data_IF_149773644803
#
_entry.id   IF_149773644803
#
_cell.length_a   1.000
_cell.length_b   1.000
_cell.length_c   1.000
_cell.angle_alpha   90.00
_cell.angle_beta   90.00
_cell.angle_gamma   90.00
#
_symmetry.space_group_name_H-M   'P 1'
#
loop_
_entity.id
_entity.type
_entity.pdbx_description
1 polymer ?
#
# COMPACT_ATOMS: atom_id res chain seq x y z
N UNK A 1 -29.78 -2.05 -5.11
CA UNK A 1 -28.41 -1.47 -5.43
C UNK A 1 -27.83 -0.17 -4.77
N UNK A 2 -27.04 -0.35 -3.91
CA UNK A 2 -26.91 1.30 -3.64
C UNK A 2 -26.30 2.57 -4.44
N UNK A 3 -27.71 3.39 -4.61
CA UNK A 3 -26.97 4.61 -5.26
C UNK A 3 -25.63 5.41 -4.88
N UNK A 4 -25.19 6.19 -5.60
CA UNK A 4 -23.79 6.92 -4.95
C UNK A 4 -25.09 8.67 -4.65
N UNK A 5 -24.52 9.05 -3.57
CA UNK A 5 -25.26 10.12 -3.36
C UNK A 5 -24.72 11.12 -3.77
N UNK A 6 -25.71 12.47 -4.16
CA UNK A 6 -25.52 14.10 -5.28
C UNK A 6 -23.66 14.02 -4.96
N UNK A 7 -22.78 14.72 -5.57
CA UNK A 7 -21.81 15.57 -5.44
C UNK A 7 -21.53 16.38 -6.61
N UNK A 8 -20.85 17.05 -6.47
CA UNK A 8 -20.17 17.71 -7.54
C UNK A 8 -18.95 17.48 -8.26
N UNK A 9 -18.81 17.48 -9.56
CA UNK A 9 -17.65 17.05 -9.97
C UNK A 9 -16.92 17.71 -11.02
N UNK A 10 -15.41 17.45 -10.88
CA UNK A 10 -14.71 18.62 -11.44
C UNK A 10 -13.29 17.45 -11.96
N UNK A 11 -12.80 18.03 -13.17
CA UNK A 11 -11.94 17.57 -14.17
C UNK A 11 -10.83 18.40 -14.93
N UNK A 12 -9.88 18.75 -13.49
CA UNK A 12 -8.85 19.41 -14.07
C UNK A 12 -7.90 18.76 -14.83
N UNK A 13 -7.13 19.41 -15.90
CA UNK A 13 -6.39 19.23 -16.90
C UNK A 13 -4.77 19.26 -16.34
N UNK A 14 -3.88 19.75 -15.07
CA UNK A 14 -2.90 19.63 -14.43
C UNK A 14 -2.75 19.44 -13.27
N UNK A 15 -1.77 19.56 -12.45
CA UNK A 15 -2.18 18.61 -11.04
C UNK A 15 -2.07 20.15 -10.06
N UNK A 16 -1.79 21.40 -10.72
CA UNK A 16 -1.79 22.68 -10.03
C UNK A 16 -3.53 23.28 -9.54
N UNK A 17 -4.43 22.67 -11.16
CA UNK A 17 -5.60 23.33 -11.07
C UNK A 17 -6.24 22.02 -9.86
N UNK A 18 -5.72 20.69 -9.95
CA UNK A 18 -6.65 19.73 -9.03
C UNK A 18 -6.04 20.05 -7.31
N UNK A 19 -4.34 20.48 -7.27
CA UNK A 19 -4.23 21.23 -6.00
C UNK A 19 -5.15 21.90 -5.35
N UNK A 20 -5.34 23.40 -6.77
CA UNK A 20 -6.32 24.59 -6.15
C UNK A 20 -7.52 24.42 -5.59
N UNK A 21 -8.27 23.35 -6.29
CA UNK A 21 -9.91 22.82 -6.35
C UNK A 21 -9.57 21.95 -4.45
N UNK A 22 -8.59 21.26 -4.52
CA UNK A 22 -8.14 20.84 -3.46
C UNK A 22 -8.51 22.56 -1.75
N UNK A 23 -7.82 23.17 -2.29
CA UNK A 23 -7.14 24.00 -1.14
C UNK A 23 -8.46 25.20 -0.94
N UNK A 24 -9.09 25.16 -2.06
CA UNK A 24 -10.51 25.70 -1.97
C UNK A 24 -11.65 25.11 -1.58
N UNK A 25 -11.32 24.00 -2.11
CA UNK A 25 -13.06 22.91 -1.21
C UNK A 25 -12.33 21.87 -0.30
N UNK A 26 -13.07 22.21 1.19
CA UNK A 26 -12.86 21.73 2.22
C UNK A 26 -13.41 19.89 2.33
N UNK A 27 -14.20 19.74 1.44
CA UNK A 27 -14.82 18.68 1.15
C UNK A 27 -14.46 18.03 -0.42
N UNK A 28 -13.98 18.30 -0.91
CA UNK A 28 -13.04 18.03 -2.24
C UNK A 28 -12.44 16.39 -1.91
N UNK A 29 -12.93 15.41 -2.79
CA UNK A 29 -11.98 14.46 -2.68
C UNK A 29 -11.15 13.65 -4.11
N UNK A 30 -10.05 13.06 -3.82
CA UNK A 30 -9.64 13.12 -5.29
C UNK A 30 -9.96 11.23 -5.49
N UNK A 31 -10.28 11.37 -7.27
CA UNK A 31 -10.48 10.26 -7.81
C UNK A 31 -9.73 10.22 -8.65
N UNK A 32 -9.05 8.60 -9.31
CA UNK A 32 -8.08 8.17 -9.83
C UNK A 32 -9.32 7.19 -10.32
N UNK A 33 -8.77 5.99 -10.40
CA UNK A 33 -9.49 4.80 -10.92
C UNK A 33 -10.73 4.32 -10.19
N UNK A 34 -11.16 4.90 -9.15
CA UNK A 34 -13.02 4.76 -8.25
C UNK A 34 -12.63 3.31 -7.87
N UNK A 35 -12.00 2.52 -8.18
CA UNK A 35 -12.46 0.98 -7.73
C UNK A 35 -12.44 0.61 -6.10
N UNK A 36 -12.20 1.27 -5.35
CA UNK A 36 -12.27 1.58 -4.19
C UNK A 36 -12.87 2.40 -3.31
N UNK A 37 -12.76 3.88 -4.32
CA UNK A 37 -13.53 5.18 -3.64
C UNK A 37 -14.85 5.45 -3.73
N UNK A 38 -15.85 4.39 -5.18
CA UNK A 38 -17.27 4.79 -5.26
C UNK A 38 -17.43 3.47 -4.48
N UNK A 39 -17.13 2.27 -4.10
CA UNK A 39 -17.80 1.51 -3.05
C UNK A 39 -17.61 2.18 -1.63
N UNK A 40 -16.75 3.05 -1.50
CA UNK A 40 -16.74 3.29 0.00
C UNK A 40 -17.78 4.80 -0.38
N UNK A 41 -17.77 5.19 -1.07
CA UNK A 41 -19.12 6.52 -1.51
C UNK A 41 -20.55 5.81 -1.65
N UNK A 42 -20.63 4.61 -1.96
CA UNK A 42 -21.97 3.84 -2.07
C UNK A 42 -22.43 3.51 -0.64
N UNK A 43 -21.34 2.99 -0.04
CA UNK A 43 -21.09 2.62 1.58
C UNK A 43 -21.94 3.96 2.51
N UNK A 44 -21.74 4.96 2.30
CA UNK A 44 -21.33 6.21 3.01
C UNK A 44 -20.41 5.93 3.83
N UNK A 45 -19.31 5.35 3.77
CA UNK A 45 -17.96 5.72 4.69
C UNK A 45 -17.44 6.88 4.25
N UNK A 46 -17.27 7.28 2.82
CA UNK A 46 -16.93 8.60 2.66
C UNK A 46 -18.27 9.39 2.05
N UNK A 47 -18.47 10.41 2.01
CA UNK A 47 -19.22 11.46 1.64
C UNK A 47 -18.98 12.60 1.09
N UNK A 48 -17.68 12.89 -0.36
CA UNK A 48 -17.54 13.73 -0.91
C UNK A 48 -18.93 15.09 -1.15
N UNK A 49 -18.68 15.85 -1.06
CA UNK A 49 -19.70 17.45 -1.73
C UNK A 49 -18.74 17.61 -3.04
N UNK A 50 -17.64 17.21 -3.36
CA UNK A 50 -16.70 17.53 -4.50
C UNK A 50 -16.27 16.26 -4.75
N UNK A 51 -16.15 15.45 -6.12
CA UNK A 51 -15.00 14.74 -6.56
C UNK A 51 -13.87 15.08 -7.81
N UNK A 52 -12.90 15.58 -7.55
CA UNK A 52 -11.62 16.09 -8.18
C UNK A 52 -11.20 14.70 -9.08
N UNK A 53 -11.43 14.40 -10.16
CA UNK A 53 -10.99 13.43 -10.72
C UNK A 53 -9.65 13.89 -11.86
N UNK A 54 -8.21 13.12 -11.52
CA UNK A 54 -7.21 13.19 -12.05
C UNK A 54 -7.14 12.46 -13.34
N UNK A 55 -8.33 12.27 -13.90
CA UNK A 55 -8.66 11.02 -15.22
C UNK A 55 -7.96 11.76 -16.49
N UNK A 56 -8.36 13.43 -16.10
CA UNK A 56 -7.76 14.16 -17.64
C UNK A 56 -6.34 14.54 -17.76
N UNK A 57 -5.42 14.14 -16.39
CA UNK A 57 -3.96 14.79 -16.41
C UNK A 57 -3.07 13.45 -17.14
N UNK A 58 -2.72 13.99 -18.02
CA UNK A 58 -1.67 12.83 -18.73
C UNK A 58 -0.49 13.21 -18.27
N UNK A 59 -0.20 13.69 -17.80
CA UNK A 59 1.02 13.74 -16.81
C UNK A 59 1.44 13.23 -15.76
N UNK A 60 0.28 12.59 -15.17
CA UNK A 60 0.34 11.54 -14.15
C UNK A 60 0.81 10.12 -14.84
N UNK A 61 0.81 10.01 -15.82
CA UNK A 61 0.86 8.72 -16.92
C UNK A 61 2.35 8.18 -17.37
N UNK A 62 2.20 6.97 -17.55
CA UNK A 62 3.49 6.23 -18.42
C UNK A 62 4.32 6.14 -17.63
N UNK A 63 5.15 4.82 -17.84
CA UNK A 63 6.26 4.00 -17.18
C UNK A 63 7.64 4.09 -18.08
N UNK A 64 8.89 4.66 -16.98
CA UNK A 64 9.50 5.46 -18.09
C UNK A 64 10.78 4.76 -17.12
N UNK A 65 11.95 4.06 -18.05
CA UNK A 65 13.42 3.76 -17.52
C UNK A 65 14.00 4.30 -17.86
N UNK A 66 14.47 5.22 -17.02
CA UNK A 66 16.30 6.07 -16.80
C UNK A 66 17.74 5.40 -17.01
N UNK A 67 17.57 4.80 -18.12
CA UNK A 67 19.01 3.35 -18.42
C UNK A 67 19.27 2.70 -16.64
N UNK A 68 20.59 3.91 -16.12
CA UNK A 68 20.96 3.11 -14.74
C UNK A 68 20.22 3.94 -13.15
N UNK A 69 19.53 4.46 -13.69
CA UNK A 69 19.01 5.25 -12.83
C UNK A 69 17.37 5.19 -12.32
N UNK A 70 16.96 3.88 -12.25
CA UNK A 70 15.79 3.20 -12.27
C UNK A 70 14.65 3.61 -13.11
N UNK A 71 13.89 3.62 -12.51
CA UNK A 71 12.35 3.19 -13.20
C UNK A 71 11.27 4.32 -12.20
N UNK A 72 10.69 5.05 -12.81
CA UNK A 72 9.85 6.18 -13.08
C UNK A 72 8.41 5.87 -13.18
N UNK A 73 7.02 5.51 -12.18
CA UNK A 73 5.60 5.33 -12.88
C UNK A 73 5.18 6.11 -12.45
N UNK A 74 4.31 6.82 -13.36
CA UNK A 74 3.19 8.00 -12.98
C UNK A 74 1.93 7.32 -12.22
N UNK A 75 1.25 8.01 -11.29
CA UNK A 75 0.53 7.51 -10.40
C UNK A 75 -0.77 7.10 -11.01
N UNK A 76 -0.79 7.63 -12.31
CA UNK A 76 -2.08 7.18 -12.81
C UNK A 76 -2.07 5.78 -13.98
N UNK A 77 -0.87 5.46 -13.84
CA UNK A 77 -0.45 4.16 -15.15
C UNK A 77 -1.41 3.14 -14.08
N UNK A 78 -1.71 2.12 -14.79
CA UNK A 78 -2.79 1.53 -14.75
C UNK A 78 -2.48 0.44 -13.62
N UNK A 79 -2.63 -0.65 -12.65
CA UNK A 79 -2.14 -1.82 -12.64
C UNK A 79 -1.86 -2.83 -13.39
N UNK A 80 -2.66 -2.99 -14.09
CA UNK A 80 -2.24 -3.96 -15.07
C UNK A 80 -1.34 -3.54 -16.42
N UNK A 81 -1.05 -2.07 -16.56
CA UNK A 81 -0.22 -1.60 -17.37
C UNK A 81 1.34 -1.61 -16.63
N UNK A 82 1.45 -1.20 -15.17
CA UNK A 82 2.50 -1.79 -14.17
C UNK A 82 2.71 -3.35 -14.37
N UNK A 83 1.59 -4.31 -14.12
CA UNK A 83 2.27 -5.74 -13.74
C UNK A 83 2.34 -6.16 -15.32
N UNK A 84 1.87 -5.69 -16.52
CA UNK A 84 2.72 -6.07 -18.06
C UNK A 84 3.96 -5.28 -18.73
N UNK A 85 4.68 -4.54 -18.32
CA UNK A 85 5.38 -3.58 -18.43
C UNK A 85 6.64 -4.24 -18.95
N UNK A 86 7.38 -4.53 -19.93
CA UNK A 86 8.64 -4.74 -20.12
C UNK A 86 9.43 -4.30 -19.27
N UNK A 87 9.66 -3.13 -19.00
CA UNK A 87 10.32 -2.51 -17.87
C UNK A 87 9.86 -2.64 -16.60
N UNK A 88 9.24 -3.30 -16.10
CA UNK A 88 8.60 -3.34 -15.02
C UNK A 88 9.16 -5.44 -14.36
N UNK A 89 8.83 -5.90 -15.34
CA UNK A 89 9.16 -7.29 -15.77
C UNK A 89 10.31 -7.66 -15.32
N UNK A 90 10.91 -7.09 -16.38
CA UNK A 90 12.52 -7.45 -16.51
C UNK A 90 13.57 -6.80 -15.67
N UNK A 91 12.87 -5.09 -15.00
CA UNK A 91 14.32 -5.50 -13.65
C UNK A 91 13.56 -5.53 -12.34
N UNK A 92 12.37 -5.19 -12.55
CA UNK A 92 11.53 -5.15 -10.72
C UNK A 92 10.25 -6.18 -10.84
N UNK A 93 10.87 -7.57 -10.96
CA UNK A 93 9.51 -8.50 -11.14
C UNK A 93 8.70 -8.69 -10.25
N UNK A 94 9.47 -8.53 -9.17
CA UNK A 94 8.77 -8.48 -7.87
C UNK A 94 7.23 -7.32 -7.42
N UNK A 95 7.87 -6.57 -7.97
CA UNK A 95 6.31 -5.28 -8.47
C UNK A 95 5.37 -5.71 -9.89
N UNK A 96 5.30 -6.59 -10.57
CA UNK A 96 4.71 -7.12 -11.39
C UNK A 96 4.00 -8.11 -10.69
N UNK A 97 4.75 -8.90 -9.97
CA UNK A 97 4.38 -10.14 -8.95
C UNK A 97 3.44 -9.56 -7.95
N UNK A 98 3.37 -8.39 -7.37
CA UNK A 98 2.57 -7.64 -6.39
C UNK A 98 1.38 -7.49 -6.39
N UNK A 99 1.76 -6.22 -8.18
CA UNK A 99 0.35 -5.80 -8.88
C UNK A 99 -0.41 -6.97 -9.55
N UNK A 100 0.13 -7.87 -10.08
CA UNK A 100 -0.92 -9.03 -10.53
C UNK A 100 -1.85 -9.36 -9.31
N UNK A 101 -1.12 -9.36 -8.26
CA UNK A 101 -2.29 -10.36 -6.91
C UNK A 101 -2.88 -9.37 -6.09
N UNK A 102 -3.50 -7.97 -7.05
CA UNK A 102 -4.20 -6.96 -6.76
C UNK A 102 -5.66 -7.34 -7.28
N UNK A 103 -6.42 -7.46 -6.74
CA UNK A 103 -7.89 -7.54 -7.35
C UNK A 103 -8.32 -8.70 -8.29
N UNK A 104 -8.57 -8.20 -9.33
CA UNK A 104 -9.19 -8.94 -10.63
C UNK A 104 -8.36 -8.31 -11.73
N UNK A 105 -8.28 -8.79 -13.08
CA UNK A 105 -7.85 -8.10 -14.24
C UNK A 105 -8.52 -7.32 -14.61
N UNK A 106 -10.21 -7.24 -14.45
CA UNK A 106 -11.19 -5.56 -14.53
C UNK A 106 -10.56 -5.21 -13.62
N UNK A 107 -10.50 -4.98 -12.13
CA UNK A 107 -9.89 -4.11 -11.21
C UNK A 107 -8.85 -3.23 -12.05
N UNK A 108 -7.97 -4.25 -11.40
CA UNK A 108 -6.59 -3.63 -12.41
C UNK A 108 -6.59 -2.97 -13.58
N UNK A 109 -7.29 -3.17 -14.10
CA UNK A 109 -7.48 -2.00 -15.94
C UNK A 109 -8.25 -0.81 -15.38
N UNK A 110 -8.66 -0.72 -14.39
CA UNK A 110 -9.52 0.73 -13.79
C UNK A 110 -8.32 1.11 -12.46
N UNK A 111 -8.25 0.23 -11.81
CA UNK A 111 -7.36 0.85 -10.69
C UNK A 111 -5.72 1.06 -10.78
N UNK A 112 -5.37 2.40 -9.57
CA UNK A 112 -4.22 2.90 -10.47
C UNK A 112 -2.98 2.42 -9.59
N UNK A 113 -1.67 2.87 -9.39
CA UNK A 113 -0.62 2.60 -9.14
C UNK A 113 -0.46 3.99 -7.76
N UNK A 114 -1.17 4.60 -7.90
CA UNK A 114 -0.89 5.76 -6.78
C UNK A 114 -2.37 4.86 -5.99
N UNK A 115 -3.24 5.39 -6.79
CA UNK A 115 -4.59 4.72 -6.49
C UNK A 115 -4.10 3.68 -5.32
N UNK A 116 -3.80 2.63 -5.23
CA UNK A 116 -3.33 1.75 -4.26
C UNK A 116 -2.43 2.10 -3.45
N UNK A 117 -1.25 2.87 -3.71
CA UNK A 117 -0.56 3.30 -2.04
C UNK A 117 -1.14 4.61 -1.55
N UNK A 118 -2.41 5.12 -1.75
CA UNK A 118 -2.91 5.90 -1.03
C UNK A 118 -4.28 5.34 -0.91
N UNK A 119 -4.35 3.86 -0.84
CA UNK A 119 -5.62 3.16 -0.67
C UNK A 119 -6.10 3.53 0.93
N UNK A 120 -7.52 3.48 1.20
CA UNK A 120 -7.84 3.77 2.66
C UNK A 120 -7.48 2.34 3.50
N UNK A 121 -7.67 2.62 4.61
CA UNK A 121 -7.21 1.47 5.68
C UNK A 121 -8.85 0.99 6.09
N UNK A 122 -8.84 -0.60 6.38
CA UNK A 122 -9.84 -1.83 6.09
C UNK A 122 -10.15 -1.92 7.68
N UNK A 123 -11.60 -2.15 8.03
CA UNK A 123 -11.72 -2.65 9.20
C UNK A 123 -13.16 -3.13 8.72
N UNK A 124 -13.69 -4.41 9.69
CA UNK A 124 -14.72 -4.71 9.94
C UNK A 124 -15.92 -4.10 9.98
N UNK A 125 -15.79 -3.25 11.16
CA UNK A 125 -16.48 -2.36 11.93
C UNK A 125 -16.60 -0.95 10.84
N UNK A 126 -15.81 -0.63 10.39
CA UNK A 126 -16.35 0.25 9.22
C UNK A 126 -16.73 -0.07 7.85
N UNK A 127 -16.96 -1.31 7.53
CA UNK A 127 -17.24 -1.51 6.31
C UNK A 127 -18.41 -2.28 6.76
N UNK A 128 -19.04 -2.34 8.14
CA UNK A 128 -20.73 -2.45 8.42
C UNK A 128 -21.38 -1.71 7.69
N UNK A 129 -22.70 -2.04 7.32
CA UNK A 129 -23.72 -1.34 6.95
C UNK A 129 -24.50 -0.08 7.68
N UNK A 130 -24.83 1.53 6.93
CA UNK A 130 -24.98 2.59 7.48
C UNK A 130 -26.03 2.32 8.77
N UNK A 131 -26.72 1.46 8.14
CA UNK A 131 -28.10 2.10 9.83
C UNK A 131 -27.30 1.09 11.31
N UNK A 132 -26.12 0.32 10.51
CA UNK A 132 -25.81 -0.25 11.96
C UNK A 132 -24.67 0.23 12.87
N UNK A 133 -23.74 0.96 11.33
CA UNK A 133 -22.60 2.07 12.32
C UNK A 133 -23.28 3.01 13.00
N UNK A 134 -24.65 3.76 12.38
CA UNK A 134 -25.72 4.46 13.10
C UNK A 134 -25.79 3.78 14.62
N UNK A 135 -26.44 2.75 14.95
CA UNK A 135 -26.95 2.53 15.92
C UNK A 135 -25.93 1.98 16.67
N UNK A 136 -24.68 1.70 16.57
CA UNK A 136 -23.87 1.88 17.58
C UNK A 136 -22.67 3.38 17.60
N UNK A 137 -23.41 4.02 17.53
CA UNK A 137 -22.66 5.40 17.61
C UNK A 137 -21.69 5.74 16.99
N UNK A 138 -21.29 4.98 15.48
CA UNK A 138 -19.90 5.20 14.64
C UNK A 138 -18.49 4.72 15.66
N UNK A 139 -17.59 4.33 14.75
CA UNK A 139 -16.31 4.43 15.28
C UNK A 139 -15.29 5.67 14.83
N UNK A 140 -13.84 5.61 16.18
CA UNK A 140 -13.35 6.65 15.65
C UNK A 140 -13.00 7.03 14.24
N UNK A 141 -12.97 6.36 13.23
CA UNK A 141 -12.66 6.30 11.67
C UNK A 141 -14.12 7.09 11.06
N UNK A 142 -14.83 7.54 11.59
CA UNK A 142 -16.62 7.80 10.84
C UNK A 142 -16.60 8.56 12.11
N UNK A 143 -16.19 9.32 12.79
CA UNK A 143 -16.58 10.43 13.76
C UNK A 143 -17.13 9.87 15.08
N UNK A 144 -16.95 8.82 15.32
CA UNK A 144 -17.21 8.46 17.22
C UNK A 144 -16.29 8.57 17.83
N UNK A 145 -16.49 8.53 18.81
CA UNK A 145 -15.42 8.46 20.17
C UNK A 145 -14.14 7.18 20.29
N UNK A 146 -14.43 5.88 19.80
CA UNK A 146 -14.45 4.88 20.53
C UNK A 146 -13.78 3.81 18.87
N UNK A 147 -12.57 3.17 19.43
CA UNK A 147 -11.65 2.13 18.15
C UNK A 147 -12.77 1.06 18.28
N UNK A 148 -13.50 0.39 18.01
CA UNK A 148 -14.22 -0.69 18.07
C UNK A 148 -13.54 -2.01 18.31
N UNK A 149 -12.54 -1.84 17.87
CA UNK A 149 -11.60 -2.97 17.26
C UNK A 149 -10.33 -2.84 19.07
N UNK A 150 -9.97 -1.71 19.38
CA UNK A 150 -9.36 -1.41 20.77
C UNK A 150 -10.30 -0.29 21.45
N UNK A 151 -10.75 -0.80 22.20
CA UNK A 151 -11.87 0.36 22.98
C UNK A 151 -10.86 1.25 23.93
N UNK A 152 -9.83 1.02 24.40
CA UNK A 152 -8.98 1.97 25.00
C UNK A 152 -7.99 2.36 24.24
N UNK A 153 -7.82 2.09 22.88
CA UNK A 153 -6.99 3.27 22.14
C UNK A 153 -7.41 4.40 21.67
N UNK A 154 -6.58 5.44 21.52
CA UNK A 154 -6.69 6.57 21.37
C UNK A 154 -6.59 6.82 19.69
N UNK A 155 -5.78 6.03 18.91
CA UNK A 155 -6.06 5.77 17.37
C UNK A 155 -6.76 4.70 16.73
N UNK A 156 -7.12 4.87 15.63
CA UNK A 156 -7.76 3.68 14.60
C UNK A 156 -6.21 2.93 14.41
N UNK A 157 -7.31 1.29 14.51
CA UNK A 157 -6.56 0.32 14.21
C UNK A 157 -7.29 -0.33 12.90
N UNK A 158 -7.76 0.81 12.13
CA UNK A 158 -7.54 0.58 10.29
C UNK A 158 -6.54 -0.43 10.06
N UNK A 159 -6.83 -1.48 8.55
CA UNK A 159 -5.94 -2.05 8.51
C UNK A 159 -5.17 -1.74 7.07
N UNK A 160 -3.76 -1.33 6.67
CA UNK A 160 -3.08 -1.13 5.78
C UNK A 160 -3.08 -2.15 4.47
N UNK A 161 -4.00 -1.85 3.50
CA UNK A 161 -4.58 -3.68 2.43
C UNK A 161 -3.65 -3.19 1.46
N UNK A 162 -2.34 -2.16 1.22
CA UNK A 162 -1.91 -2.19 -0.46
C UNK A 162 -1.08 -3.27 -0.81
N UNK A 163 -1.01 -4.25 -1.57
CA UNK A 163 0.31 -5.26 -1.96
C UNK A 163 0.89 -4.30 -2.25
N UNK A 164 1.24 -3.31 -3.19
CA UNK A 164 2.53 -2.30 -3.41
C UNK A 164 3.09 -1.76 -2.58
N UNK A 165 2.80 -1.06 -1.29
CA UNK A 165 3.07 -0.21 -0.49
C UNK A 165 4.42 -1.18 0.11
N UNK A 166 4.40 -3.04 0.63
CA UNK A 166 5.35 -3.42 1.13
C UNK A 166 6.30 -3.91 0.16
N UNK A 167 6.36 -3.66 -0.91
CA UNK A 167 6.92 -3.85 -2.52
C UNK A 167 7.93 -2.63 -2.54
N UNK A 168 7.07 -1.59 -2.65
CA UNK A 168 7.82 -0.09 -2.95
C UNK A 168 8.63 0.00 -1.87
N UNK A 169 8.25 0.00 -0.23
CA UNK A 169 9.28 0.26 0.92
C UNK A 169 10.50 -1.12 0.63
N UNK A 170 10.43 -2.07 0.32
CA UNK A 170 11.61 -2.97 0.49
C UNK A 170 12.60 -3.13 -0.63
N UNK A 171 11.70 -2.47 -2.33
CA UNK A 171 12.87 -1.52 -3.24
C UNK A 171 13.20 -0.41 -2.68
N UNK A 172 13.44 0.54 -1.71
CA UNK A 172 13.73 1.75 -1.18
C UNK A 172 13.12 2.57 -1.81
N UNK A 173 11.91 2.43 -2.64
CA UNK A 173 11.17 3.66 -3.50
C UNK A 173 10.60 4.92 -3.03
N UNK A 174 10.82 6.13 -3.65
CA UNK A 174 9.83 7.13 -3.55
C UNK A 174 8.66 7.65 -3.88
N UNK A 175 8.33 8.91 -3.25
CA UNK A 175 7.36 9.26 -4.43
C UNK A 175 7.24 10.54 -4.50
N UNK A 176 6.88 11.29 -5.57
CA UNK A 176 7.11 12.59 -5.54
C UNK A 176 5.70 12.94 -5.54
N UNK A 177 5.51 14.27 -4.29
CA UNK A 177 4.16 14.58 -3.90
C UNK A 177 4.40 16.49 -4.55
N UNK A 178 3.00 16.71 -5.19
CA UNK A 178 2.93 18.30 -5.85
C UNK A 178 1.57 18.76 -5.48
N UNK A 179 1.66 20.16 -4.61
CA UNK A 179 1.50 20.89 -4.11
C UNK A 179 0.95 22.23 -4.78
N UNK A 180 0.27 23.22 -4.45
CA UNK A 180 0.39 24.71 -4.85
C UNK A 180 1.41 25.24 -4.11
N UNK A 181 1.86 24.49 -2.75
CA UNK A 181 3.56 24.92 -2.63
C UNK A 181 4.41 24.43 -3.55
N UNK A 182 4.81 23.80 -4.50
CA UNK A 182 5.69 23.19 -4.89
C UNK A 182 5.83 21.30 -5.33
N UNK A 183 7.20 20.74 -5.29
CA UNK A 183 7.16 19.35 -5.92
C UNK A 183 8.36 19.09 -4.08
N UNK A 184 7.57 17.94 -3.84
CA UNK A 184 9.22 17.52 -2.94
C UNK A 184 8.64 15.99 -3.14
N UNK A 185 9.76 15.48 -2.85
CA UNK A 185 10.13 13.69 -2.44
C UNK A 185 10.21 13.41 -1.31
N UNK A 186 9.89 12.07 -1.40
CA UNK A 186 9.13 11.60 0.36
C UNK A 186 9.48 9.82 -0.37
N UNK A 187 10.47 8.99 0.92
CA UNK A 187 10.61 7.75 0.46
C UNK A 187 9.21 7.32 0.86
N UNK A 188 8.55 5.95 0.48
CA UNK A 188 7.67 5.58 0.45
C UNK A 188 7.39 4.87 1.83
N UNK A 189 8.46 4.42 2.68
CA UNK A 189 8.19 4.26 4.27
C UNK A 189 7.50 5.66 5.37
N UNK A 190 8.49 6.46 4.61
CA UNK A 190 7.79 8.12 5.36
C UNK A 190 6.27 8.27 5.12
N UNK A 191 5.66 7.48 3.77
CA UNK A 191 4.32 8.03 3.51
C UNK A 191 3.56 7.53 4.16
N UNK A 192 3.35 6.82 5.38
CA UNK A 192 2.48 5.58 5.89
C UNK A 192 2.72 6.34 7.46
N UNK A 193 1.37 6.41 7.91
CA UNK A 193 1.28 6.85 9.11
C UNK A 193 0.93 5.54 9.88
N UNK A 194 1.04 4.79 11.32
CA UNK A 194 0.89 3.94 11.89
C UNK A 194 -0.41 4.35 12.49
N UNK A 195 -1.91 5.16 12.12
CA UNK A 195 -2.94 5.64 11.67
C UNK A 195 -4.16 5.00 10.91
N UNK A 196 -5.31 4.58 11.30
CA UNK A 196 -5.84 4.07 10.76
C UNK A 196 -6.91 5.03 9.89
N UNK A 197 -7.15 6.38 10.60
CA UNK A 197 -8.00 7.17 10.24
C UNK A 197 -6.84 8.22 9.30
N UNK A 198 -5.34 8.77 9.86
CA UNK A 198 -4.72 9.50 9.67
C UNK A 198 -3.51 8.73 9.00
N UNK A 199 -3.76 7.81 7.77
CA UNK A 199 -2.52 6.82 7.73
C UNK A 199 -1.74 7.37 6.50
N UNK A 200 -1.62 8.54 5.84
CA UNK A 200 -1.42 8.95 5.03
C UNK A 200 0.01 10.25 5.53
N UNK A 201 1.19 10.73 5.24
CA UNK A 201 1.78 11.89 5.67
C UNK A 201 1.92 12.56 4.85
N UNK A 202 1.08 12.69 3.78
CA UNK A 202 0.49 13.60 2.76
C UNK A 202 -0.48 15.13 3.26
N UNK A 203 -0.33 16.04 2.95
CA UNK A 203 -1.21 17.15 3.52
C UNK A 203 -2.09 16.94 2.58
N UNK A 204 -3.16 17.79 2.88
CA UNK A 204 -4.60 17.89 2.04
C UNK A 204 -4.71 18.28 0.59
N UNK A 205 -3.86 18.81 0.23
CA UNK A 205 -3.93 20.14 -1.22
C UNK A 205 -2.44 18.84 -1.73
N UNK A 206 -1.96 18.05 -1.17
CA UNK A 206 -0.80 17.21 -2.54
C UNK A 206 -1.70 15.76 -3.14
N UNK A 207 -0.98 15.73 -3.92
CA UNK A 207 -1.13 15.07 -4.77
C UNK A 207 0.11 14.01 -5.43
N UNK A 208 -0.06 12.85 -5.45
CA UNK A 208 0.92 12.05 -5.57
C UNK A 208 0.71 11.81 -6.95
N UNK A 209 2.19 11.65 -7.46
CA UNK A 209 2.32 12.27 -8.95
C UNK A 209 2.98 10.62 -9.65
N UNK A 210 4.28 10.21 -8.94
CA UNK A 210 4.80 9.44 -9.20
C UNK A 210 5.50 8.61 -7.95
N UNK A 211 5.55 7.16 -8.62
CA UNK A 211 6.60 6.34 -8.19
C UNK A 211 7.91 6.33 -8.73
N UNK A 212 9.25 6.50 -7.78
CA UNK A 212 10.06 6.87 -8.21
C UNK A 212 11.07 5.25 -7.62
N UNK A 213 11.80 4.47 -8.20
CA UNK A 213 12.14 2.86 -8.25
C UNK A 213 13.83 3.27 -8.27
N UNK A 214 14.59 3.48 -7.32
CA UNK A 214 16.39 2.82 -7.21
C UNK A 214 16.48 2.15 -8.38
N UNK A 215 17.63 2.29 -8.79
CA UNK A 215 18.36 1.24 -9.62
C UNK A 215 18.42 -0.31 -9.04
N UNK A 216 18.68 -1.70 -9.62
CA UNK A 216 17.98 -2.67 -8.98
C UNK A 216 19.47 -3.09 -8.48
N UNK A 217 20.59 -2.82 -8.98
CA UNK A 217 21.78 -3.16 -8.07
C UNK A 217 22.01 -4.37 -7.88
N UNK A 218 21.41 -5.84 -8.56
CA UNK A 218 21.42 -6.74 -8.24
C UNK A 218 20.74 -7.48 -7.24
N UNK A 219 19.71 -6.34 -6.69
CA UNK A 219 18.52 -6.78 -5.89
C UNK A 219 17.51 -7.88 -6.65
N UNK A 220 17.56 -9.08 -5.70
CA UNK A 220 16.98 -9.85 -5.78
C UNK A 220 15.53 -9.68 -4.67
N UNK A 221 14.38 -10.31 -4.74
CA UNK A 221 13.02 -9.34 -4.34
C UNK A 221 12.31 -10.31 -4.56
N UNK A 222 11.09 -10.92 -3.43
CA UNK A 222 9.94 -11.77 -3.55
C UNK A 222 8.69 -11.15 -2.89
N UNK A 223 7.44 -11.75 -3.16
CA UNK A 223 6.38 -10.98 -2.69
C UNK A 223 5.63 -12.25 -2.37
N UNK A 224 4.71 -12.14 -1.18
CA UNK A 224 4.39 -13.36 -0.77
C UNK A 224 2.59 -12.72 -0.20
N UNK A 225 1.55 -13.22 -0.33
CA UNK A 225 0.36 -12.91 -0.10
C UNK A 225 0.19 -14.14 0.62
N UNK A 226 -1.27 -13.79 1.74
CA UNK A 226 -1.73 -14.55 2.32
C UNK A 226 -3.36 -13.67 2.40
N UNK A 227 -4.03 -15.01 1.26
CA UNK A 227 -5.70 -14.54 1.32
C UNK A 227 -6.27 -16.13 1.41
N UNK A 228 -7.78 -15.48 1.23
CA UNK A 228 -8.60 -16.67 1.63
C UNK A 228 -9.24 -16.94 0.02
N UNK A 229 -9.53 -15.93 -0.69
CA UNK A 229 -9.71 -16.63 -2.36
C UNK A 229 -8.16 -16.48 -2.94
N UNK A 230 -8.73 -17.03 -4.22
CA UNK A 230 -7.59 -16.93 -5.50
C UNK A 230 -7.57 -15.32 -6.35
N UNK A 231 -8.64 -14.58 -5.80
CA UNK A 231 -9.14 -13.44 -6.31
C UNK A 231 -9.71 -12.36 -5.64
N UNK A 232 -9.80 -11.45 -6.14
CA UNK A 232 -10.68 -10.13 -5.90
C UNK A 232 -10.44 -9.86 -3.69
N UNK A 233 -9.30 -10.26 -3.43
CA UNK A 233 -9.02 -10.12 -2.13
C UNK A 233 -8.12 -9.14 -1.50
N UNK A 234 -8.00 -8.35 -0.17
CA UNK A 234 -7.03 -7.83 0.14
C UNK A 234 -6.23 -8.79 1.01
N UNK A 235 -4.94 -8.47 1.01
CA UNK A 235 -4.26 -9.19 1.83
C UNK A 235 -4.62 -9.34 3.64
N UNK A 236 -4.38 -10.69 3.80
CA UNK A 236 -4.54 -10.74 5.23
C UNK A 236 -3.07 -10.61 6.47
N UNK A 237 -2.40 -10.95 5.29
CA UNK A 237 -0.45 -10.69 5.29
C UNK A 237 0.34 -10.42 3.98
N UNK A 238 1.17 -9.30 4.07
CA UNK A 238 1.76 -9.10 2.65
C UNK A 238 3.27 -9.22 3.04
N UNK A 239 4.17 -9.98 2.58
CA UNK A 239 5.47 -10.03 3.25
C UNK A 239 6.18 -9.64 1.84
N UNK A 240 6.80 -8.87 1.62
CA UNK A 240 8.02 -7.91 0.32
C UNK A 240 9.16 -8.36 1.48
N UNK A 241 10.37 -8.99 0.84
CA UNK A 241 11.85 -9.49 1.10
C UNK A 241 12.30 -8.93 -0.03
N UNK A 242 13.45 -8.32 0.35
CA UNK A 242 14.86 -8.00 -0.84
C UNK A 242 15.84 -8.28 -0.10
N UNK A 243 16.84 -9.00 -1.16
CA UNK A 243 18.44 -8.83 -0.42
C UNK A 243 19.16 -8.87 -1.71
N UNK A 244 20.53 -8.72 -1.89
CA UNK A 244 21.18 -8.36 -2.10
C UNK A 244 22.37 -9.88 -1.98
N UNK A 245 23.20 -10.44 -2.56
CA UNK A 245 24.23 -11.06 -2.85
C UNK A 245 25.20 -10.83 -2.99
N UNK A 246 26.24 -11.12 -2.38
CA UNK A 246 27.71 -11.57 -3.40
C UNK A 246 28.19 -12.15 -3.99
N UNK A 247 28.66 -12.45 -4.80
CA UNK A 247 29.67 -13.13 -5.29
C UNK A 247 29.53 -14.33 -4.83
N UNK A 248 30.17 -14.67 -3.47
CA UNK A 248 30.52 -15.54 -2.37
C UNK A 248 28.68 -16.02 -1.60
N UNK A 249 27.88 -15.35 -2.14
CA UNK A 249 26.55 -15.74 -1.75
C UNK A 249 26.45 -15.20 -0.16
N UNK A 250 27.10 -14.24 -0.04
CA UNK A 250 26.95 -13.66 1.58
C UNK A 250 26.00 -12.18 1.16
N UNK A 251 25.06 -12.41 2.33
CA UNK A 251 23.70 -11.53 2.26
C UNK A 251 24.15 -9.78 2.78
N UNK A 252 24.51 -8.89 1.49
CA UNK A 252 25.21 -7.53 1.66
C UNK A 252 24.19 -6.68 2.01
N UNK A 253 22.79 -6.76 1.16
CA UNK A 253 21.76 -5.94 2.14
C UNK A 253 20.68 -6.99 2.26
N UNK A 254 20.00 -6.62 3.06
CA UNK A 254 18.35 -7.17 3.56
C UNK A 254 17.35 -6.20 3.41
N UNK A 255 15.99 -6.11 3.35
CA UNK A 255 15.06 -5.70 3.67
C UNK A 255 13.75 -6.52 3.83
N UNK A 256 13.14 -6.75 5.39
CA UNK A 256 11.58 -7.35 5.23
C UNK A 256 10.55 -6.19 5.63
N UNK A 257 10.02 -6.62 4.93
CA UNK A 257 8.80 -5.73 4.87
C UNK A 257 7.17 -6.08 5.19
N UNK A 258 6.62 -6.23 6.24
CA UNK A 258 5.02 -6.55 6.37
C UNK A 258 3.97 -5.49 6.12
N UNK A 259 2.68 -6.09 5.60
CA UNK A 259 1.94 -5.03 5.10
C UNK A 259 1.05 -6.04 5.65
N UNK A 260 -0.22 -5.77 5.60
CA UNK A 260 -1.97 -5.80 6.84
C UNK A 260 -1.41 -6.53 7.65
N UNK A 261 -0.80 -6.21 8.61
CA UNK A 261 -0.47 -6.46 10.33
C UNK A 261 -0.72 -5.37 10.79
N UNK A 262 -0.85 -4.16 10.54
CA UNK A 262 -1.12 -3.09 11.25
C UNK A 262 -1.63 -2.20 10.31
N UNK A 263 -2.06 -0.54 10.98
CA UNK A 263 -2.51 0.42 9.82
C UNK A 263 -1.38 1.19 8.96
N UNK A 264 -0.21 0.60 8.79
CA UNK A 264 0.44 0.62 8.07
C UNK A 264 1.67 -0.31 7.55
N UNK A 265 2.15 -0.22 6.97
CA UNK A 265 3.48 -1.46 6.29
C UNK A 265 4.25 -0.86 7.86
N UNK A 266 5.31 -2.40 8.01
CA UNK A 266 6.09 -2.58 8.81
C UNK A 266 7.51 -3.34 8.31
N UNK A 267 8.58 -2.26 8.76
CA UNK A 267 9.84 -2.73 8.28
C UNK A 267 10.88 -3.64 9.47
N UNK A 268 10.88 -4.65 9.11
CA UNK A 268 11.97 -5.50 9.46
C UNK A 268 12.90 -5.32 10.33
N UNK A 269 13.15 -4.00 10.76
CA UNK A 269 15.05 -3.77 10.66
C UNK A 269 15.35 -5.02 11.48
N UNK A 270 15.58 -5.26 13.35
CA UNK A 270 15.83 -6.22 13.49
C UNK A 270 16.57 -8.05 12.78
N UNK A 271 15.52 -8.32 11.72
CA UNK A 271 15.38 -9.28 10.38
C UNK A 271 16.53 -9.06 9.97
N UNK A 272 16.32 -7.91 9.03
CA UNK A 272 17.42 -7.37 8.44
C UNK A 272 18.75 -7.44 8.78
N UNK A 273 19.27 -7.19 9.98
CA UNK A 273 20.43 -7.21 11.49
C UNK A 273 20.64 -8.50 10.67
N UNK A 274 19.94 -9.46 11.48
CA UNK A 274 20.19 -11.09 11.43
C UNK A 274 20.84 -11.54 10.54
N UNK A 275 20.22 -10.95 8.66
CA UNK A 275 20.54 -11.81 7.93
C UNK A 275 21.39 -10.82 6.95
N UNK A 276 22.36 -9.70 7.09
CA UNK A 276 22.62 -9.11 6.84
C UNK A 276 24.69 -9.62 7.00
N UNK A 277 25.58 -9.80 6.35
CA UNK A 277 27.03 -9.97 6.81
C UNK A 277 27.07 -11.30 6.79
N UNK A 278 26.51 -12.28 6.07
CA UNK A 278 26.17 -13.88 6.38
C UNK A 278 25.91 -14.44 5.15
N UNK A 279 25.68 -15.67 5.27
CA UNK A 279 24.56 -16.63 4.03
C UNK A 279 23.88 -16.91 4.40
N UNK A 280 21.98 -16.80 3.94
CA UNK A 280 21.39 -16.94 3.95
C UNK A 280 21.18 -19.13 4.95
N UNK A 281 21.53 -18.91 5.96
CA UNK A 281 21.51 -20.38 6.34
C UNK A 281 19.64 -20.53 6.51
N UNK A 282 19.48 -21.97 6.78
CA UNK A 282 18.26 -22.46 7.37
C UNK A 282 18.33 -21.82 9.03
N UNK A 283 19.15 -21.86 9.72
CA UNK A 283 19.46 -20.68 11.12
C UNK A 283 18.85 -19.29 11.04
N UNK A 284 19.84 -18.36 9.66
CA UNK A 284 19.12 -17.43 10.05
C UNK A 284 17.96 -16.94 9.19
N UNK A 285 17.03 -17.53 8.63
CA UNK A 285 16.41 -17.85 8.22
C UNK A 285 15.17 -17.96 9.42
N UNK A 286 14.95 -18.68 10.12
CA UNK A 286 13.91 -19.17 11.35
C UNK A 286 14.21 -17.85 11.89
N UNK A 287 15.54 -16.92 12.47
CA UNK A 287 15.82 -16.06 13.71
C UNK A 287 15.27 -15.02 12.84
N UNK A 288 15.92 -14.34 11.63
CA UNK A 288 15.01 -13.64 10.96
C UNK A 288 13.61 -13.66 10.92
N UNK A 289 12.93 -14.69 10.38
CA UNK A 289 11.33 -14.49 10.54
C UNK A 289 10.58 -14.70 12.00
N UNK A 290 11.15 -15.46 13.01
CA UNK A 290 11.02 -14.91 14.26
C UNK A 290 10.89 -13.43 14.28
N UNK A 291 11.98 -12.81 14.39
CA UNK A 291 11.99 -11.43 14.76
C UNK A 291 10.97 -10.92 14.08
N UNK A 292 10.60 -10.36 12.75
CA UNK A 292 9.80 -10.40 11.74
C UNK A 292 8.51 -10.70 12.61
N UNK A 293 7.73 -11.46 12.84
CA UNK A 293 6.31 -11.53 13.39
C UNK A 293 6.50 -11.22 15.36
N UNK A 294 7.33 -11.01 15.63
CA UNK A 294 7.28 -9.75 16.78
C UNK A 294 6.53 -8.58 16.92
N UNK A 295 6.76 -7.85 15.41
CA UNK A 295 6.60 -6.37 15.14
C UNK A 295 5.09 -6.58 14.60
N UNK A 296 4.44 -7.71 14.36
CA UNK A 296 3.12 -7.99 13.71
C UNK A 296 2.10 -7.56 14.82
N UNK A 297 1.52 -6.83 14.23
CA UNK A 297 0.36 -6.30 15.37
C UNK A 297 -1.25 -6.26 15.19
N UNK A 298 -1.75 -7.83 13.91
CA UNK A 298 -3.24 -7.87 13.44
C UNK A 298 -4.14 -7.54 14.65
N UNK A 299 -5.06 -7.36 13.94
CA UNK A 299 -6.12 -7.04 14.93
C UNK A 299 -7.40 -8.08 14.60
N UNK A 300 -8.32 -7.89 15.15
CA UNK A 300 -9.94 -8.82 15.15
C UNK A 300 -10.69 -7.37 14.11
N UNK A 301 -9.99 -7.46 12.70
CA UNK A 301 -10.61 -6.01 11.82
C UNK A 301 -10.50 -6.89 10.36
N UNK A 302 -10.53 -7.87 10.35
CA UNK A 302 -10.12 -8.40 9.22
C UNK A 302 -10.38 -10.04 8.78
N UNK A 303 -10.34 -10.79 8.05
CA UNK A 303 -11.04 -12.45 8.33
C UNK A 303 -9.11 -13.02 8.33
N UNK A 304 -9.66 -14.72 9.21
CA UNK A 304 -8.62 -15.31 9.65
C UNK A 304 -8.40 -15.02 11.28
N UNK A 305 -7.94 -15.57 11.99
CA UNK A 305 -7.25 -15.52 13.47
C UNK A 305 -6.32 -14.50 13.76
N UNK A 306 -6.15 -13.80 14.91
CA UNK A 306 -4.74 -12.92 15.55
C UNK A 306 -3.73 -14.33 15.02
N UNK A 307 -4.03 -15.27 16.08
CA UNK A 307 -3.09 -16.15 16.43
C UNK A 307 -2.17 -16.30 15.16
N UNK A 308 -3.26 -17.09 13.84
CA UNK A 308 -3.12 -17.65 12.63
C UNK A 308 -2.11 -16.64 12.08
N UNK A 309 -2.88 -15.20 11.87
CA UNK A 309 -2.06 -14.35 11.16
C UNK A 309 -0.56 -13.97 11.25
N UNK A 310 -0.56 -13.80 13.03
CA UNK A 310 1.08 -13.55 13.62
C UNK A 310 1.66 -14.78 12.99
N UNK A 311 1.37 -16.05 13.31
CA UNK A 311 2.13 -16.99 13.23
C UNK A 311 2.67 -17.39 11.51
N UNK A 312 1.94 -16.91 10.57
CA UNK A 312 1.95 -17.17 9.47
C UNK A 312 2.92 -15.77 8.81
N UNK A 313 3.08 -15.30 9.64
CA UNK A 313 4.19 -13.99 9.25
C UNK A 313 6.06 -15.11 8.99
N UNK A 314 5.79 -15.53 10.24
CA UNK A 314 7.13 -16.25 9.96
C UNK A 314 7.17 -17.37 9.54
N UNK A 315 6.00 -18.38 9.15
CA UNK A 315 6.27 -18.77 7.46
C UNK A 315 6.55 -18.09 6.16
N UNK A 316 5.45 -17.14 6.27
CA UNK A 316 5.87 -16.06 5.69
C UNK A 316 7.22 -15.91 4.46
N UNK A 317 7.76 -14.93 5.53
CA UNK A 317 9.46 -14.61 5.42
C UNK A 317 10.11 -15.52 4.92
N UNK A 318 9.67 -16.63 5.82
CA UNK A 318 10.31 -17.91 5.43
C UNK A 318 11.03 -18.49 4.27
N UNK A 319 9.47 -18.82 3.66
CA UNK A 319 9.38 -18.94 2.23
C UNK A 319 9.92 -17.67 1.79
N UNK A 320 9.92 -16.50 1.50
CA UNK A 320 10.51 -15.19 0.56
C UNK A 320 11.60 -15.75 0.84
N UNK A 321 12.48 -15.61 2.48
CA UNK A 321 13.73 -15.83 2.09
C UNK A 321 14.18 -17.21 1.14
N UNK A 322 14.02 -18.26 1.77
CA UNK A 322 14.68 -19.28 0.87
C UNK A 322 14.27 -19.52 -0.36
N UNK A 323 13.04 -18.90 -1.12
CA UNK A 323 12.90 -18.53 -2.68
C UNK A 323 13.94 -17.57 -2.98
N UNK A 324 14.84 -16.97 -2.48
CA UNK A 324 15.88 -16.25 -2.99
C UNK A 324 16.96 -16.26 -2.54
N UNK A 325 17.47 -17.07 -1.89
CA UNK A 325 18.38 -17.77 -1.47
C UNK A 325 18.78 -19.14 -2.24
N UNK A 326 17.98 -19.70 -2.91
CA UNK A 326 18.11 -20.26 -4.44
C UNK A 326 18.64 -20.01 -5.42
#
# INVERSE_FOLDING_TARGET
MLGLPPFAYASPKTVEEASEILVSSQHAVLVSGGTDLYPNIKRRQVEPRLLVSLSGIAALRGIRGDGDRGLTIGALSTLEEVATSPLVTGRYPVLAEATMSVGSPQIRNGATLGGNLCQDTRCSYYDMPLGWRKGVGYCLKRGGDVCRIAPGSDRCWAVSSSDIAPVAMALNASVSLVSTRGERLMGVKSLYRNDGVSHLSMARDEILTELKIPPSGGLKAKYLKLRQRGTIDFPLLGVAVAVRLDEQGVCTLARVVLGAVGSSPVEAEASEEILTGGKLTDEKVKQASTEASRLARPMDNTGLTLQYRKAMVQVYVARALKALAA
#
